data_IF_110547861257
#
_entry.id   IF_110547861257
#
_cell.length_a   1.000
_cell.length_b   1.000
_cell.length_c   1.000
_cell.angle_alpha   90.00
_cell.angle_beta   90.00
_cell.angle_gamma   90.00
#
_symmetry.space_group_name_H-M   'P 1'
#
loop_
_entity.id
_entity.type
_entity.pdbx_description
1 polymer ?
#
# COMPACT_ATOMS: atom_id res chain seq x y z
N UNK A 1 -29.54 -4.49 30.71
CA UNK A 1 -29.59 -5.13 29.41
C UNK A 1 -28.25 -4.55 28.39
N UNK A 2 -27.57 -5.26 28.00
CA UNK A 2 -26.49 -5.40 27.27
C UNK A 2 -27.09 -5.37 25.63
N UNK A 3 -27.17 -4.13 24.89
CA UNK A 3 -27.28 -4.11 23.37
C UNK A 3 -26.18 -4.88 22.93
N UNK A 4 -26.35 -5.92 22.72
CA UNK A 4 -24.93 -6.28 21.69
C UNK A 4 -25.00 -5.76 20.45
N UNK A 5 -24.55 -5.09 20.00
CA UNK A 5 -24.48 -4.48 18.03
C UNK A 5 -24.46 -5.90 17.38
N UNK A 6 -25.42 -5.70 16.84
CA UNK A 6 -25.79 -7.06 15.54
C UNK A 6 -24.99 -6.71 14.69
N UNK A 7 -23.59 -7.11 14.43
CA UNK A 7 -23.13 -7.16 13.47
C UNK A 7 -24.13 -7.32 12.01
N UNK A 8 -24.62 -6.23 11.44
CA UNK A 8 -25.45 -6.64 10.23
C UNK A 8 -24.68 -7.28 9.37
N UNK A 9 -24.78 -8.24 8.81
CA UNK A 9 -23.93 -8.84 7.71
C UNK A 9 -24.74 -8.02 6.28
N UNK A 10 -23.70 -7.30 6.02
CA UNK A 10 -24.26 -6.62 4.52
C UNK A 10 -24.03 -7.41 3.53
N UNK A 11 -25.60 -8.00 2.99
CA UNK A 11 -25.21 -9.01 2.02
C UNK A 11 -24.26 -8.14 0.81
N UNK A 12 -23.31 -8.75 0.63
CA UNK A 12 -22.04 -8.47 -0.58
C UNK A 12 -22.89 -8.59 -2.08
N UNK A 13 -23.63 -7.69 -2.18
CA UNK A 13 -24.28 -7.66 -3.99
C UNK A 13 -23.50 -7.63 -5.12
N UNK A 14 -22.03 -7.64 -4.82
CA UNK A 14 -20.79 -7.10 -6.34
C UNK A 14 -20.73 -8.87 -6.65
N UNK A 15 -20.60 -8.11 -8.21
CA UNK A 15 -20.13 -8.95 -9.40
C UNK A 15 -18.77 -9.46 -8.65
N UNK A 16 -18.19 -10.63 -9.28
CA UNK A 16 -16.83 -11.81 -9.58
C UNK A 16 -15.77 -10.69 -9.97
N UNK A 17 -16.21 -9.98 -10.57
CA UNK A 17 -15.37 -8.78 -11.58
C UNK A 17 -15.57 -8.01 -10.98
N UNK A 18 -15.94 -7.07 -9.94
CA UNK A 18 -16.05 -5.90 -9.16
C UNK A 18 -15.12 -6.28 -8.08
N UNK A 19 -15.28 -7.65 -7.83
CA UNK A 19 -14.48 -7.96 -6.53
C UNK A 19 -13.23 -8.04 -7.01
N UNK A 20 -12.55 -8.68 -8.40
CA UNK A 20 -11.30 -8.31 -8.82
C UNK A 20 -10.86 -7.38 -9.13
N UNK A 21 -11.94 -6.09 -9.59
CA UNK A 21 -11.40 -5.13 -9.46
C UNK A 21 -10.72 -4.40 -8.16
N UNK A 22 -11.65 -4.15 -7.12
CA UNK A 22 -11.53 -4.08 -6.57
C UNK A 22 -10.06 -4.58 -5.62
N UNK A 23 -9.87 -5.49 -5.79
CA UNK A 23 -8.20 -6.57 -5.01
C UNK A 23 -7.41 -5.70 -5.65
N UNK A 24 -7.32 -5.70 -7.19
CA UNK A 24 -6.18 -4.82 -8.01
C UNK A 24 -6.11 -3.42 -7.77
N UNK A 25 -7.09 -2.67 -7.59
CA UNK A 25 -7.16 -1.06 -7.40
C UNK A 25 -6.89 -0.74 -5.90
N UNK A 26 -7.00 -1.55 -4.83
CA UNK A 26 -6.86 -1.07 -3.74
C UNK A 26 -5.31 -1.76 -2.97
N UNK A 27 -5.09 -2.57 -4.05
CA UNK A 27 -3.46 -3.10 -3.77
C UNK A 27 -2.43 -2.66 -4.18
N UNK A 28 -2.97 -1.90 -5.76
CA UNK A 28 -2.53 -1.40 -6.70
C UNK A 28 -1.49 -2.19 -7.02
N UNK A 29 -2.09 -3.48 -7.54
CA UNK A 29 -0.93 -4.18 -8.35
C UNK A 29 -0.97 -4.63 -9.60
N UNK A 30 -0.40 -4.66 -10.37
CA UNK A 30 -0.06 -5.19 -11.97
C UNK A 30 -1.25 -6.28 -12.14
N UNK A 31 -1.51 -6.53 -13.34
CA UNK A 31 -2.18 -7.98 -13.82
C UNK A 31 -1.08 -9.45 -13.54
N UNK A 32 -0.29 -9.15 -13.44
CA UNK A 32 0.66 -10.50 -13.36
C UNK A 32 0.36 -10.67 -11.89
N UNK A 33 0.69 -9.29 -11.22
CA UNK A 33 0.71 -9.70 -9.39
C UNK A 33 -0.66 -9.74 -8.97
N UNK A 34 -2.17 -9.44 -9.65
CA UNK A 34 -3.26 -10.35 -9.47
C UNK A 34 -3.64 -11.26 -9.62
N UNK A 35 -2.89 -12.11 -11.03
CA UNK A 35 -2.94 -13.43 -11.29
C UNK A 35 -2.68 -14.07 -10.47
N UNK A 36 -1.02 -13.65 -9.99
CA UNK A 36 -0.50 -14.51 -9.27
C UNK A 36 -0.90 -14.46 -7.52
N UNK A 37 -1.62 -13.81 -7.00
CA UNK A 37 -1.83 -13.80 -5.88
C UNK A 37 -4.09 -14.64 -5.90
N UNK A 38 -4.29 -14.58 -6.98
CA UNK A 38 -5.34 -15.33 -7.23
C UNK A 38 -5.14 -17.08 -7.88
N UNK A 39 -3.93 -17.61 -7.76
CA UNK A 39 -3.30 -18.58 -8.56
C UNK A 39 -3.93 -18.77 -9.90
N UNK A 40 -4.16 -18.14 -10.66
CA UNK A 40 -4.60 -18.14 -12.16
C UNK A 40 -3.68 -17.55 -13.49
N UNK A 41 -3.93 -17.41 -14.63
CA UNK A 41 -2.82 -16.89 -15.07
C UNK A 41 -3.44 -15.35 -15.87
N UNK A 42 -2.48 -14.57 -16.50
CA UNK A 42 -3.38 -13.48 -16.17
C UNK A 42 -4.57 -13.20 -17.71
N UNK A 43 -4.55 -14.52 -18.79
CA UNK A 43 -5.88 -14.39 -19.71
C UNK A 43 -6.81 -14.47 -18.64
N UNK A 44 -6.84 -15.78 -17.68
CA UNK A 44 -7.88 -15.69 -17.13
C UNK A 44 -7.98 -14.37 -16.17
N UNK A 45 -7.59 -13.65 -15.44
CA UNK A 45 -7.06 -12.31 -14.70
C UNK A 45 -8.34 -11.10 -15.27
N UNK A 46 -7.64 -11.44 -17.11
CA UNK A 46 -7.99 -10.59 -17.81
C UNK A 46 -10.08 -10.48 -18.15
N UNK A 47 -10.15 -11.63 -18.20
CA UNK A 47 -11.61 -12.48 -18.72
C UNK A 47 -12.48 -12.41 -17.50
N UNK A 48 -12.19 -12.45 -16.40
CA UNK A 48 -13.13 -12.28 -15.02
C UNK A 48 -13.18 -10.78 -14.50
N UNK A 49 -12.62 -9.73 -15.31
CA UNK A 49 -12.79 -8.52 -14.99
C UNK A 49 -13.31 -7.89 -15.89
N UNK A 50 -14.11 -8.62 -17.40
CA UNK A 50 -14.58 -8.57 -18.54
C UNK A 50 -15.84 -9.40 -18.35
N UNK A 51 -15.85 -9.83 -16.98
CA UNK A 51 -17.59 -10.00 -16.67
C UNK A 51 -17.76 -12.38 -16.84
N UNK A 52 -16.41 -12.51 -17.12
CA UNK A 52 -16.14 -14.16 -17.58
C UNK A 52 -16.62 -15.18 -15.80
N UNK A 53 -17.54 -15.72 -15.62
CA UNK A 53 -18.14 -16.19 -14.39
C UNK A 53 -16.36 -17.10 -13.65
N UNK A 54 -15.72 -17.10 -12.42
CA UNK A 54 -15.21 -18.01 -11.88
C UNK A 54 -15.63 -19.46 -11.85
N UNK A 55 -15.02 -20.46 -11.27
CA UNK A 55 -15.35 -21.46 -10.57
C UNK A 55 -16.38 -21.09 -9.31
N UNK A 56 -16.60 -21.76 -8.64
CA UNK A 56 -17.17 -21.69 -7.44
C UNK A 56 -15.75 -21.74 -6.15
N UNK A 57 -15.04 -22.65 -6.52
CA UNK A 57 -13.53 -22.31 -5.41
C UNK A 57 -12.90 -21.02 -5.59
N UNK A 58 -12.89 -20.32 -6.72
CA UNK A 58 -12.43 -19.04 -7.22
C UNK A 58 -13.20 -17.77 -6.90
N UNK A 59 -14.26 -18.15 -6.80
CA UNK A 59 -15.26 -17.29 -6.36
C UNK A 59 -15.13 -17.12 -4.42
N UNK A 60 -15.18 -18.16 -3.98
CA UNK A 60 -14.55 -18.18 -2.39
C UNK A 60 -12.93 -17.14 -2.35
N UNK A 61 -12.42 -17.27 -3.13
CA UNK A 61 -10.93 -16.34 -2.48
C UNK A 61 -10.97 -15.66 -3.11
N UNK A 62 -11.60 -15.25 -4.32
CA UNK A 62 -12.08 -13.77 -5.01
C UNK A 62 -12.78 -13.26 -3.59
N UNK A 63 -13.73 -13.68 -3.25
CA UNK A 63 -14.70 -12.55 -2.22
C UNK A 63 -13.90 -12.39 -0.63
N UNK A 64 -12.69 -12.98 -0.42
CA UNK A 64 -12.09 -13.12 0.81
C UNK A 64 -11.03 -12.14 0.84
N UNK A 65 -10.32 -12.27 -0.04
CA UNK A 65 -9.19 -11.16 -1.02
C UNK A 65 -9.75 -9.80 -1.35
N UNK A 66 -11.28 -9.74 -1.19
CA UNK A 66 -11.91 -8.67 -1.66
C UNK A 66 -12.20 -7.79 -0.39
N UNK A 67 -12.39 -8.24 0.60
CA UNK A 67 -12.68 -8.04 1.86
C UNK A 67 -11.45 -7.25 3.04
N UNK A 68 -10.55 -8.60 2.39
CA UNK A 68 -9.56 -8.47 2.84
C UNK A 68 -8.58 -6.38 2.29
N UNK A 69 -9.49 -6.44 0.94
CA UNK A 69 -8.92 -5.42 0.74
C UNK A 69 -9.54 -4.29 0.55
N UNK A 70 -11.52 -4.52 1.26
CA UNK A 70 -12.13 -3.26 1.57
C UNK A 70 -11.65 -2.99 3.43
N UNK A 71 -11.08 -3.86 3.84
CA UNK A 71 -10.09 -3.42 5.50
C UNK A 71 -8.74 -2.70 5.10
N UNK A 72 -7.75 -3.11 3.75
CA UNK A 72 -6.67 -2.08 4.17
C UNK A 72 -6.97 -0.69 3.41
N UNK A 73 -8.51 -0.93 2.23
CA UNK A 73 -9.25 0.69 2.18
C UNK A 73 -9.41 1.61 3.58
N UNK A 74 -10.57 0.92 4.37
CA UNK A 74 -10.66 1.61 5.46
C UNK A 74 -9.57 2.12 6.79
N UNK A 75 -8.31 1.12 6.52
CA UNK A 75 -7.44 1.74 7.15
C UNK A 75 -6.70 3.24 6.44
N UNK A 76 -6.97 3.87 5.64
CA UNK A 76 -6.34 4.36 4.41
C UNK A 76 -5.15 4.51 4.48
N UNK A 77 -4.24 3.82 4.71
CA UNK A 77 -3.20 3.46 3.83
C UNK A 77 -2.18 4.49 2.75
N UNK A 78 -1.54 5.40 3.01
CA UNK A 78 -0.72 5.51 1.80
C UNK A 78 0.69 5.11 1.45
N UNK A 79 0.40 5.10 0.01
CA UNK A 79 1.37 4.26 -0.97
C UNK A 79 1.35 3.18 -0.68
N UNK A 80 0.40 2.68 -0.77
CA UNK A 80 0.10 0.84 -0.15
C UNK A 80 0.89 0.12 -1.46
N UNK A 81 0.88 0.47 -2.97
CA UNK A 81 1.59 0.54 -4.16
C UNK A 81 3.07 -0.01 -3.92
N UNK A 82 3.38 0.59 -2.97
CA UNK A 82 5.12 0.98 -2.89
C UNK A 82 5.63 0.04 -1.78
N UNK A 83 4.63 -0.50 -0.58
CA UNK A 83 4.58 -1.13 0.06
C UNK A 83 4.39 -3.17 0.16
N UNK A 84 3.86 -2.95 -0.64
CA UNK A 84 3.63 -4.65 -1.19
C UNK A 84 4.28 -5.44 -1.30
N UNK A 85 5.30 -4.74 -1.92
CA UNK A 85 6.46 -5.66 -3.12
C UNK A 85 7.42 -5.61 -1.61
N UNK A 86 7.20 -4.85 -0.47
CA UNK A 86 8.59 -4.75 0.28
C UNK A 86 8.70 -6.12 1.27
N UNK A 87 10.13 -6.68 1.23
CA UNK A 87 9.78 -7.69 2.68
C UNK A 87 10.02 -6.54 4.20
N UNK A 88 9.43 -6.17 4.15
CA UNK A 88 9.65 -5.48 5.59
C UNK A 88 8.13 -6.13 6.78
N UNK A 89 7.82 -7.02 6.43
CA UNK A 89 7.06 -7.73 7.27
C UNK A 89 7.70 -9.36 7.47
N UNK A 90 8.60 -9.15 8.73
CA UNK A 90 9.17 -10.59 9.06
C UNK A 90 9.83 -11.23 7.91
N UNK A 91 10.53 -10.19 6.96
CA UNK A 91 11.36 -10.45 5.54
C UNK A 91 10.82 -11.34 4.59
N UNK A 92 9.15 -10.96 4.57
CA UNK A 92 8.36 -11.35 3.56
C UNK A 92 7.27 -9.90 3.33
N UNK A 93 7.05 -9.99 2.53
CA UNK A 93 6.32 -8.87 1.91
C UNK A 93 4.59 -9.21 1.90
N UNK A 94 4.00 -7.94 1.99
CA UNK A 94 2.37 -8.04 1.80
C UNK A 94 2.11 -9.19 0.52
N UNK A 95 2.68 -8.95 -0.62
CA UNK A 95 2.03 -10.10 -1.84
C UNK A 95 2.38 -10.65 -1.63
N UNK A 96 3.38 -11.53 -1.14
CA UNK A 96 3.93 -12.78 -0.89
C UNK A 96 2.86 -13.68 0.30
N UNK A 97 2.73 -12.74 1.36
CA UNK A 97 1.87 -13.26 2.24
C UNK A 97 0.43 -13.07 1.68
N UNK A 98 -0.36 -12.24 0.77
CA UNK A 98 -1.60 -12.37 0.27
C UNK A 98 -1.59 -13.89 -0.25
N UNK A 99 -0.40 -14.09 -1.15
CA UNK A 99 -0.36 -15.47 -2.07
C UNK A 99 -1.18 -16.64 -1.08
N UNK A 100 -0.32 -16.77 -0.02
CA UNK A 100 -0.75 -17.55 1.01
C UNK A 100 -1.90 -17.51 1.70
N UNK A 101 -2.34 -17.85 1.62
CA UNK A 101 -4.14 -17.69 2.75
C UNK A 101 -3.81 -17.84 4.35
N UNK A 102 -3.42 -17.13 4.54
CA UNK A 102 -2.82 -16.90 5.96
C UNK A 102 -3.73 -15.91 6.63
N UNK A 103 -3.89 -15.34 8.05
CA UNK A 103 -4.24 -14.34 8.62
C UNK A 103 -3.17 -13.10 8.95
N UNK A 104 -3.76 -12.36 7.89
CA UNK A 104 -3.16 -10.86 7.59
C UNK A 104 -3.24 -9.99 8.01
N UNK A 105 -4.07 -10.10 9.42
CA UNK A 105 -4.46 -9.25 10.64
C UNK A 105 -3.53 -8.85 11.25
N UNK A 106 -2.47 -9.27 11.46
CA UNK A 106 -1.02 -8.70 12.04
C UNK A 106 -0.29 -7.94 11.22
N UNK A 107 -0.12 -8.51 9.69
CA UNK A 107 0.51 -8.24 9.08
C UNK A 107 -0.28 -6.61 8.33
N UNK A 108 -1.39 -6.31 8.18
CA UNK A 108 -1.94 -5.45 7.77
C UNK A 108 -1.95 -3.94 9.11
N UNK A 109 -1.70 -4.36 10.14
CA UNK A 109 -1.37 -3.33 11.65
C UNK A 109 -0.10 -3.07 11.48
N UNK A 110 0.79 -4.03 11.02
CA UNK A 110 2.50 -3.68 11.19
C UNK A 110 2.49 -2.70 10.18
N UNK A 111 1.90 -2.81 9.01
CA UNK A 111 2.26 -2.51 7.21
C UNK A 111 1.46 -0.93 7.66
N UNK A 112 0.34 -0.62 8.20
CA UNK A 112 -0.18 0.66 8.64
C UNK A 112 0.58 1.62 9.94
N UNK A 113 1.48 0.93 11.03
CA UNK A 113 2.60 1.42 11.52
C UNK A 113 3.38 2.19 10.85
N UNK A 114 4.21 1.27 9.98
CA UNK A 114 5.26 1.67 9.08
C UNK A 114 4.88 2.84 8.05
N UNK A 115 3.88 2.54 7.17
CA UNK A 115 3.31 3.61 6.64
C UNK A 115 3.31 5.11 7.31
N UNK A 116 2.25 5.21 8.07
CA UNK A 116 2.13 6.40 9.29
C UNK A 116 3.34 7.11 9.27
N UNK A 117 4.77 5.99 10.19
CA UNK A 117 6.27 6.50 10.07
C UNK A 117 6.46 6.83 8.89
N UNK A 118 6.53 6.25 8.05
CA UNK A 118 6.82 6.94 6.46
C UNK A 118 6.33 8.37 6.16
N UNK A 119 5.22 8.84 6.56
CA UNK A 119 4.31 9.70 6.72
C UNK A 119 4.90 10.97 7.10
N UNK A 120 5.53 10.44 8.55
CA UNK A 120 5.60 11.77 9.69
C UNK A 120 7.33 12.22 9.16
N UNK A 121 7.63 11.61 8.84
CA UNK A 121 9.49 11.51 8.83
C UNK A 121 9.15 12.18 7.21
N UNK A 122 8.44 12.08 6.28
CA UNK A 122 8.58 13.11 4.83
C UNK A 122 7.99 14.70 5.54
N UNK A 123 6.89 14.71 6.15
CA UNK A 123 6.44 16.18 6.60
C UNK A 123 7.24 16.91 7.95
N UNK A 124 8.43 16.28 8.26
CA UNK A 124 9.73 17.07 9.15
C UNK A 124 10.54 16.84 8.46
N UNK A 125 11.36 15.77 7.04
CA UNK A 125 11.88 16.58 6.03
C UNK A 125 11.60 17.82 5.29
N UNK A 126 10.45 18.14 4.52
CA UNK A 126 10.24 19.09 4.21
C UNK A 126 9.87 20.28 4.89
N UNK A 127 9.69 20.60 6.54
CA UNK A 127 10.02 21.53 7.29
C UNK A 127 11.29 22.30 7.22
N UNK A 128 12.38 21.20 7.57
CA UNK A 128 13.29 21.58 7.82
C UNK A 128 14.27 22.29 6.74
N UNK A 129 13.76 22.72 5.47
CA UNK A 129 14.37 22.76 3.96
C UNK A 129 15.21 24.25 4.23
N UNK A 130 14.56 25.33 5.12
CA UNK A 130 14.86 26.56 4.69
C UNK A 130 15.77 27.46 5.45
N UNK A 131 16.91 26.61 6.18
CA UNK A 131 18.60 26.22 6.59
C UNK A 131 19.49 25.79 6.12
N UNK A 132 19.84 25.79 4.45
CA UNK A 132 21.23 25.51 3.97
C UNK A 132 21.44 26.53 3.53
N UNK A 133 22.70 27.35 5.18
CA UNK A 133 23.55 28.62 4.32
C UNK A 133 23.84 28.14 3.24
N UNK A 134 23.73 29.53 2.22
CA UNK A 134 24.00 29.70 0.81
C UNK A 134 25.40 30.02 0.29
N UNK A 135 25.86 28.51 -0.18
CA UNK A 135 26.78 29.00 -0.91
C UNK A 135 27.67 30.40 -0.92
N UNK A 136 26.84 31.26 -1.12
CA UNK A 136 27.33 32.72 -1.33
C UNK A 136 27.74 33.23 -0.43
N UNK A 137 27.11 32.98 0.99
CA UNK A 137 27.19 33.70 2.51
C UNK A 137 28.42 33.21 2.82
N UNK A 138 29.09 32.02 2.96
CA UNK A 138 30.49 31.57 3.27
C UNK A 138 31.55 32.04 2.15
N UNK A 139 31.07 32.38 1.31
CA UNK A 139 32.26 32.88 -0.03
C UNK A 139 32.12 34.72 0.30
N UNK A 140 31.27 35.20 1.14
CA UNK A 140 31.39 36.74 1.45
C UNK A 140 32.76 36.56 2.50
N UNK A 141 33.31 35.76 3.44
CA UNK A 141 33.51 35.96 4.67
C UNK A 141 35.22 35.80 4.42
N UNK A 142 35.84 35.66 3.52
CA UNK A 142 36.76 35.57 2.70
C UNK A 142 37.89 36.56 2.23
N UNK A 143 37.47 37.72 2.21
CA UNK A 143 38.48 39.52 1.96
C UNK A 143 38.67 39.74 2.84
N UNK A 144 40.04 39.35 3.23
CA UNK A 144 41.12 40.37 4.17
C UNK A 144 41.82 40.86 2.72
N UNK A 145 42.27 41.95 2.71
CA UNK A 145 42.66 43.10 2.26
C UNK A 145 44.45 42.43 1.99
N UNK A 146 44.94 42.68 1.22
CA UNK A 146 46.31 42.07 1.23
C UNK A 146 46.70 43.60 0.79
N UNK A 147 47.52 44.27 1.85
CA UNK A 147 48.25 45.71 1.40
C UNK A 147 49.72 44.93 0.87
N UNK A 148 49.47 45.64 -0.07
CA UNK A 148 51.12 46.02 -0.84
C UNK A 148 51.51 47.35 -0.62
N UNK A 149 52.54 47.62 0.18
CA UNK A 149 52.86 49.09 0.40
C UNK A 149 54.02 49.47 -0.95
N UNK A 150 54.43 50.61 -1.51
CA UNK A 150 55.14 51.27 -1.24
C UNK A 150 54.56 52.78 -2.57
#
# INVERSE_FOLDING_TARGET
>A
MHVEPSVQKQVDTRSPAEHVANIRDVFGINMSDLASILSITRPTAYAWLEGQEPKPEAILRIQRLSRTADEVKQMNMIRLDKLIHRPILDGRSLLERLRVDEDLSPALAELKAIADKEKQTRRQSKGSGKHLRSLDEVLSESSVPIEWSE
#
